data_IF_862208133626
#
_entry.id   IF_862208133626
#
_cell.length_a   1.000
_cell.length_b   1.000
_cell.length_c   1.000
_cell.angle_alpha   90.00
_cell.angle_beta   90.00
_cell.angle_gamma   90.00
#
_symmetry.space_group_name_H-M   'P 1'
#
loop_
_entity.id
_entity.type
_entity.pdbx_description
1 polymer ?
#
# COMPACT_ATOMS: atom_id res chain seq x y z
N UNK A 1 -1.04 25.97 -2.25
CA UNK A 1 -0.88 25.76 -1.06
C UNK A 1 -0.21 24.74 -0.73
N UNK A 2 0.66 24.52 -1.07
CA UNK A 2 1.54 22.81 -0.73
C UNK A 2 1.92 22.58 0.98
N UNK A 3 0.75 21.97 1.47
CA UNK A 3 0.86 21.89 2.74
C UNK A 3 2.24 20.78 2.99
N UNK A 4 3.55 21.24 3.60
CA UNK A 4 4.50 21.04 3.65
C UNK A 4 4.72 19.94 4.91
N UNK A 5 4.30 18.60 4.75
CA UNK A 5 4.02 17.52 5.30
C UNK A 5 5.74 17.02 5.03
N UNK A 6 6.26 17.29 6.55
CA UNK A 6 7.66 16.70 6.03
C UNK A 6 7.85 14.72 6.15
N UNK A 7 8.45 14.60 5.64
CA UNK A 7 8.62 12.84 5.18
C UNK A 7 8.65 12.16 7.18
N UNK A 8 9.17 13.19 7.67
CA UNK A 8 9.02 12.46 9.72
C UNK A 8 7.44 12.43 9.72
N UNK A 9 6.96 13.58 9.88
CA UNK A 9 5.22 13.71 10.44
C UNK A 9 4.44 12.78 9.48
N UNK A 10 5.03 12.43 8.03
CA UNK A 10 3.94 11.36 7.87
C UNK A 10 4.34 9.90 8.14
N UNK A 11 5.60 9.74 8.68
CA UNK A 11 5.95 8.35 9.44
C UNK A 11 5.41 8.55 11.14
N UNK A 12 5.26 9.38 11.99
CA UNK A 12 4.80 9.43 13.12
C UNK A 12 3.52 9.03 12.62
N UNK A 13 2.63 9.81 12.20
CA UNK A 13 1.00 9.61 11.97
C UNK A 13 0.83 7.93 11.03
N UNK A 14 1.56 7.38 10.46
CA UNK A 14 1.26 6.62 9.84
C UNK A 14 1.58 5.33 10.73
N UNK A 15 2.78 5.14 11.87
CA UNK A 15 2.90 3.74 12.79
C UNK A 15 2.23 3.95 14.39
N UNK A 16 1.17 5.51 14.28
CA UNK A 16 0.21 5.79 15.29
C UNK A 16 -1.07 5.13 15.02
N UNK A 17 -1.44 5.43 13.58
CA UNK A 17 -2.43 4.85 12.75
C UNK A 17 -2.82 3.73 12.75
N UNK A 18 -1.75 2.89 12.53
CA UNK A 18 -1.59 1.31 12.71
C UNK A 18 -1.64 0.85 13.31
N UNK A 19 -0.99 1.21 14.61
CA UNK A 19 -0.97 1.09 16.10
C UNK A 19 -2.57 0.87 16.77
N UNK A 20 -3.35 1.82 16.43
CA UNK A 20 -4.64 1.74 16.38
C UNK A 20 -5.95 0.52 15.82
N UNK A 21 -5.02 0.34 14.83
CA UNK A 21 -5.72 -0.40 13.86
C UNK A 21 -6.34 -2.38 15.15
N UNK A 22 -7.58 -2.80 14.71
CA UNK A 22 -7.45 -3.74 15.08
C UNK A 22 -7.14 -4.92 14.26
N UNK A 23 -6.34 -5.67 14.81
CA UNK A 23 -5.96 -7.11 14.13
C UNK A 23 -6.49 -8.32 14.04
N UNK A 24 -7.01 -8.81 12.98
CA UNK A 24 -7.55 -10.54 13.00
C UNK A 24 -6.73 -11.15 12.12
N UNK A 25 -6.76 -12.44 12.99
CA UNK A 25 -6.26 -13.65 11.38
C UNK A 25 -7.49 -13.87 10.34
N UNK A 26 -6.72 -13.30 9.13
CA UNK A 26 -7.84 -13.72 8.09
C UNK A 26 -6.22 -13.93 6.78
N UNK A 27 -7.11 -14.55 5.71
CA UNK A 27 -6.60 -14.34 4.32
C UNK A 27 -7.05 -13.43 3.03
N UNK A 28 -7.98 -13.14 3.30
CA UNK A 28 -8.83 -12.47 2.24
C UNK A 28 -8.51 -11.04 1.83
N UNK A 29 -8.42 -10.01 1.08
CA UNK A 29 -8.77 -9.14 0.69
C UNK A 29 -9.54 -8.15 -0.27
N UNK A 30 -9.97 -7.30 -0.36
CA UNK A 30 -10.93 -6.87 -1.14
C UNK A 30 -10.12 -5.81 -2.30
N UNK A 31 -10.63 -6.26 -3.82
CA UNK A 31 -9.64 -5.40 -4.68
C UNK A 31 -11.05 -4.45 -5.36
N UNK A 32 -10.92 -2.99 -4.73
CA UNK A 32 -12.32 -1.72 -5.36
C UNK A 32 -11.72 -1.65 -6.51
N UNK A 33 -12.48 -2.21 -7.78
CA UNK A 33 -12.25 -1.40 -9.15
C UNK A 33 -12.93 0.18 -8.78
N UNK A 34 -12.61 0.90 -8.93
CA UNK A 34 -13.45 2.52 -9.09
C UNK A 34 -13.52 2.74 -10.54
N UNK A 35 -14.52 2.73 -11.57
CA UNK A 35 -15.08 3.25 -12.74
C UNK A 35 -16.09 4.26 -12.50
N UNK A 36 -15.29 5.57 -12.68
CA UNK A 36 -16.48 6.56 -12.45
C UNK A 36 -17.04 7.15 -11.02
N UNK A 37 -18.63 6.54 -11.26
CA UNK A 37 -19.57 6.22 -10.03
C UNK A 37 -19.38 5.42 -9.92
N UNK A 38 -19.05 4.05 -10.13
CA UNK A 38 -19.50 2.82 -9.79
C UNK A 38 -18.68 2.20 -9.11
N UNK A 39 -18.62 1.39 -8.85
CA UNK A 39 -17.24 0.45 -7.85
C UNK A 39 -17.79 -0.70 -8.53
N UNK A 40 -16.90 -1.74 -8.86
CA UNK A 40 -16.57 -3.47 -8.53
C UNK A 40 -16.15 -3.99 -7.70
N UNK A 41 -16.31 -4.57 -6.94
CA UNK A 41 -15.57 -5.14 -5.59
C UNK A 41 -15.35 -7.06 -6.27
N UNK A 42 -14.52 -6.94 -6.24
CA UNK A 42 -13.87 -8.32 -6.18
C UNK A 42 -13.07 -8.76 -4.80
N UNK A 43 -12.89 -10.47 -4.79
CA UNK A 43 -11.92 -10.87 -3.51
C UNK A 43 -11.25 -11.56 -3.72
N UNK A 44 -10.27 -11.17 -3.39
CA UNK A 44 -8.44 -11.71 -3.65
C UNK A 44 -8.73 -12.48 -2.18
N UNK A 45 -8.35 -14.07 -2.64
CA UNK A 45 -7.78 -14.79 -1.35
C UNK A 45 -6.00 -15.52 -1.21
N UNK A 46 -5.05 -15.00 -0.37
CA UNK A 46 -4.09 -15.50 -0.54
C UNK A 46 -3.61 -16.46 -0.58
N UNK A 47 -3.21 -17.16 -1.81
CA UNK A 47 -3.09 -18.36 -2.11
C UNK A 47 -1.63 -19.41 -0.97
N UNK A 48 -1.44 -20.71 -1.37
CA UNK A 48 -0.15 -21.21 -0.32
C UNK A 48 1.54 -20.87 -0.88
N UNK A 49 1.16 -20.42 -2.63
CA UNK A 49 2.81 -19.91 -2.45
C UNK A 49 2.65 -18.32 -1.91
N UNK A 50 1.77 -17.04 -1.97
CA UNK A 50 1.74 -16.34 -1.99
C UNK A 50 2.35 -15.74 0.14
N UNK A 51 1.75 -17.03 0.55
CA UNK A 51 1.91 -17.08 1.77
C UNK A 51 3.15 -17.20 2.08
N UNK A 52 3.88 -18.44 1.55
CA UNK A 52 5.28 -18.58 1.77
C UNK A 52 5.79 -17.69 1.74
N UNK A 53 5.81 -16.78 0.49
CA UNK A 53 6.30 -15.71 0.13
C UNK A 53 6.12 -14.85 1.07
N UNK A 54 4.99 -14.31 1.85
CA UNK A 54 4.91 -13.43 2.67
C UNK A 54 6.02 -14.11 4.38
N UNK A 55 5.55 -15.52 4.12
CA UNK A 55 6.39 -15.46 5.67
C UNK A 55 7.84 -15.64 5.49
N UNK A 56 8.45 -16.30 4.67
CA UNK A 56 9.81 -16.16 4.07
C UNK A 56 10.74 -14.34 4.02
N UNK A 57 9.68 -13.83 3.97
CA UNK A 57 10.24 -11.96 4.16
C UNK A 57 10.35 -11.94 5.13
N UNK A 58 9.04 -12.03 5.80
CA UNK A 58 9.10 -11.68 7.38
C UNK A 58 9.99 -12.35 8.02
N UNK A 59 10.26 -13.70 7.88
CA UNK A 59 11.32 -14.69 8.74
C UNK A 59 12.95 -13.90 8.33
N UNK A 60 13.01 -13.32 7.25
CA UNK A 60 14.12 -13.15 6.93
C UNK A 60 14.80 -11.71 6.89
N UNK A 61 13.39 -10.26 7.47
CA UNK A 61 13.46 -9.45 7.42
C UNK A 61 13.06 -8.37 9.25
N UNK A 62 12.20 -9.49 9.32
CA UNK A 62 11.57 -8.79 10.52
C UNK A 62 12.20 -9.39 12.08
N UNK A 63 12.85 -7.99 12.70
CA UNK A 63 13.02 -8.75 14.66
C UNK A 63 11.87 -9.07 15.11
N UNK A 64 12.15 -9.88 16.01
CA UNK A 64 10.65 -10.46 16.56
C UNK A 64 10.27 -9.06 17.44
N UNK A 65 10.91 -8.63 18.28
CA UNK A 65 10.41 -7.40 19.30
C UNK A 65 9.80 -6.19 18.26
N UNK A 66 9.46 -6.03 16.95
CA UNK A 66 9.06 -5.23 16.12
C UNK A 66 7.24 -5.25 16.59
N UNK A 67 6.55 -4.38 16.39
CA UNK A 67 5.51 -4.45 16.45
C UNK A 67 4.95 -4.43 15.06
N UNK A 68 3.62 -5.10 14.66
CA UNK A 68 3.04 -5.24 13.65
C UNK A 68 3.19 -3.42 12.66
N UNK A 69 2.77 -2.48 13.26
CA UNK A 69 2.85 -1.48 12.37
C UNK A 69 4.30 -0.95 12.25
N UNK A 70 5.30 -1.25 13.21
CA UNK A 70 7.00 -1.09 12.37
C UNK A 70 7.65 -2.05 11.00
N UNK A 71 6.85 -2.93 11.28
CA UNK A 71 6.60 -4.47 9.87
C UNK A 71 6.30 -4.02 8.53
N UNK A 72 4.76 -3.39 8.78
CA UNK A 72 4.33 -2.70 7.79
C UNK A 72 5.48 -1.63 6.93
N UNK A 73 5.57 -0.70 8.08
CA UNK A 73 6.51 0.59 7.75
C UNK A 73 8.25 -0.26 6.46
N UNK A 74 8.31 -1.16 7.64
CA UNK A 74 9.73 -1.75 6.84
C UNK A 74 9.88 -1.88 5.94
N UNK A 75 8.40 -2.81 5.36
CA UNK A 75 8.05 -3.81 4.15
C UNK A 75 7.74 -2.32 3.48
N UNK A 76 7.23 -1.56 3.60
CA UNK A 76 6.75 -0.40 2.56
C UNK A 76 8.44 0.29 2.19
N UNK A 77 9.04 0.88 2.96
CA UNK A 77 10.58 1.58 3.10
C UNK A 77 11.19 0.25 2.55
N UNK A 78 10.87 -1.31 2.42
CA UNK A 78 12.34 -2.13 1.25
C UNK A 78 11.38 -2.26 0.02
N UNK A 79 10.60 -2.30 -0.03
CA UNK A 79 9.29 -2.08 -1.30
C UNK A 79 9.86 -0.95 -2.02
N UNK A 80 9.76 -0.12 -2.05
CA UNK A 80 10.22 1.49 -2.45
C UNK A 80 11.94 1.25 -2.64
N UNK A 81 12.82 0.59 -1.85
CA UNK A 81 14.66 0.65 -2.05
C UNK A 81 15.08 -0.57 -3.02
N UNK A 82 14.12 -1.88 -2.97
CA UNK A 82 14.68 -2.32 -3.63
C UNK A 82 13.46 -2.52 -4.93
N UNK A 83 12.82 -2.25 -5.70
CA UNK A 83 11.71 -2.07 -6.44
C UNK A 83 12.35 -1.90 -7.88
N UNK A 84 12.33 -2.66 -9.10
CA UNK A 84 12.44 -2.01 -10.33
C UNK A 84 11.37 -1.83 -10.75
N UNK A 85 10.67 -0.60 -11.41
CA UNK A 85 9.24 -0.34 -12.13
C UNK A 85 9.76 -1.13 -13.47
N UNK A 86 8.59 -1.75 -13.34
CA UNK A 86 8.40 -3.20 -14.80
C UNK A 86 7.34 -3.69 -14.92
N UNK A 87 7.16 -4.82 -15.67
CA UNK A 87 5.93 -5.53 -15.72
C UNK A 87 6.38 -6.54 -15.49
N UNK A 88 6.13 -7.27 -14.80
CA UNK A 88 6.24 -8.82 -14.78
C UNK A 88 4.95 -9.83 -14.48
N UNK A 89 4.54 -10.41 -15.46
CA UNK A 89 3.15 -11.42 -16.02
C UNK A 89 3.19 -12.58 -14.83
N UNK A 90 3.28 -12.33 -13.84
CA UNK A 90 3.55 -13.62 -12.52
C UNK A 90 1.84 -13.81 -12.40
N UNK A 91 0.97 -12.72 -11.95
CA UNK A 91 -0.14 -12.62 -11.38
C UNK A 91 -0.42 -12.93 -10.26
N UNK A 92 0.67 -12.65 -9.32
CA UNK A 92 1.17 -12.53 -8.03
C UNK A 92 2.16 -11.25 -7.57
N UNK A 93 1.13 -10.32 -6.80
CA UNK A 93 1.74 -9.18 -6.30
C UNK A 93 2.86 -9.08 -5.41
N UNK A 94 2.35 -10.26 -4.32
CA UNK A 94 3.95 -10.63 -3.46
C UNK A 94 5.07 -11.39 -4.70
N UNK A 95 5.06 -12.43 -5.08
CA UNK A 95 5.76 -12.81 -6.20
C UNK A 95 7.00 -11.87 -7.01
N UNK A 96 5.86 -11.20 -7.75
CA UNK A 96 6.76 -10.02 -8.18
C UNK A 96 7.71 -8.94 -7.43
N UNK A 97 6.89 -8.76 -6.63
CA UNK A 97 7.91 -7.98 -5.46
C UNK A 97 8.83 -8.29 -4.62
N UNK A 98 8.46 -9.19 -3.82
CA UNK A 98 9.20 -10.20 -3.18
C UNK A 98 10.26 -11.15 -3.44
N UNK A 99 10.28 -11.52 -4.40
CA UNK A 99 10.81 -12.78 -5.50
C UNK A 99 12.06 -12.09 -6.39
N UNK A 100 10.62 -11.55 -7.41
CA UNK A 100 11.31 -10.81 -8.76
C UNK A 100 11.94 -9.05 -8.47
N UNK A 101 11.64 -8.73 -7.55
CA UNK A 101 11.55 -7.01 -7.76
C UNK A 101 11.59 -6.02 -8.35
N UNK A 102 10.39 -6.40 -9.25
CA UNK A 102 9.72 -6.20 -10.00
C UNK A 102 8.39 -5.70 -10.25
N UNK A 103 7.72 -4.24 -11.15
CA UNK A 103 6.23 -4.49 -10.71
C UNK A 103 6.01 -3.18 -11.07
N UNK A 104 4.71 -3.06 -11.15
CA UNK A 104 3.79 -1.80 -11.73
C UNK A 104 3.46 -1.06 -9.61
N UNK A 105 2.36 0.14 -10.35
CA UNK A 105 1.76 0.44 -9.11
C UNK A 105 0.54 -0.63 -8.11
N UNK A 106 0.42 -1.45 -9.17
CA UNK A 106 -0.95 -2.92 -8.57
C UNK A 106 0.22 -3.74 -8.01
N UNK A 107 1.40 -3.77 -8.15
CA UNK A 107 2.06 -4.82 -8.01
C UNK A 107 2.78 -4.75 -6.18
N UNK A 108 3.50 -3.42 -6.92
CA UNK A 108 4.31 -2.99 -5.14
C UNK A 108 2.71 -2.53 -4.02
N UNK A 109 2.01 -1.65 -4.35
CA UNK A 109 0.77 -1.65 -3.41
C UNK A 109 0.11 -3.04 -3.05
N UNK A 110 -0.17 -3.78 -4.13
CA UNK A 110 -0.73 -5.08 -3.86
C UNK A 110 0.37 -5.68 -2.70
N UNK A 111 1.57 -6.24 -2.86
CA UNK A 111 2.21 -6.65 -1.87
C UNK A 111 2.40 -6.15 -0.48
N UNK A 112 1.99 -5.23 -0.85
CA UNK A 112 2.02 -4.33 0.99
C UNK A 112 0.81 -4.43 1.38
N UNK A 113 -0.37 -4.65 0.90
CA UNK A 113 -1.93 -4.57 1.17
C UNK A 113 -1.39 -6.28 1.38
N UNK A 114 -0.97 -6.88 0.81
CA UNK A 114 -0.92 -8.68 1.13
C UNK A 114 -0.08 -8.94 2.42
N UNK A 115 0.76 -8.04 2.91
CA UNK A 115 1.90 -8.44 4.04
C UNK A 115 0.71 -8.04 4.97
N UNK A 116 0.24 -6.69 4.84
CA UNK A 116 -0.65 -5.88 6.03
C UNK A 116 -1.91 -7.46 6.07
N UNK A 117 -2.52 -7.46 5.33
CA UNK A 117 -3.62 -8.85 5.31
C UNK A 117 -2.80 -10.33 6.32
N UNK A 118 -1.34 -10.95 6.09
CA UNK A 118 -0.37 -11.51 6.27
C UNK A 118 -0.53 -11.82 7.85
N UNK A 119 0.29 -9.82 8.12
CA UNK A 119 0.03 -9.50 9.59
C UNK A 119 -1.29 -8.82 10.58
N UNK A 120 -2.20 -9.21 10.03
CA UNK A 120 -3.97 -9.26 10.10
C UNK A 120 -4.33 -8.26 10.20
N UNK A 121 -4.26 -7.26 9.00
CA UNK A 121 -4.56 -5.51 9.36
C UNK A 121 -5.92 -6.05 8.57
N UNK A 122 -7.14 -5.61 8.29
CA UNK A 122 -7.97 -5.29 7.21
C UNK A 122 -7.63 -4.43 6.19
N UNK A 123 -6.87 -4.65 5.67
CA UNK A 123 -6.30 -3.68 4.46
C UNK A 123 -7.09 -4.19 3.30
N UNK A 124 -7.17 -3.75 1.77
CA UNK A 124 -7.93 -3.73 1.01
C UNK A 124 -7.13 -2.66 -0.27
N UNK A 125 -7.06 -3.15 -1.97
CA UNK A 125 -6.56 -2.49 -2.92
C UNK A 125 -7.67 -1.92 -3.75
N UNK A 126 -7.22 -0.61 -3.99
CA UNK A 126 -7.92 0.37 -4.69
C UNK A 126 -7.26 0.12 -6.11
N UNK A 127 -8.11 0.27 -7.11
CA UNK A 127 -8.13 1.00 -8.78
C UNK A 127 -8.55 1.72 -8.61
N UNK A 128 -8.28 3.25 -9.55
CA UNK A 128 -8.65 4.62 -9.27
C UNK A 128 -8.40 5.09 -10.38
N UNK A 129 -8.40 6.81 -10.06
CA UNK A 129 -7.84 7.82 -10.93
C UNK A 129 -6.78 8.47 -9.84
N UNK A 130 -6.04 9.15 -10.17
CA UNK A 130 -5.22 10.59 -9.34
C UNK A 130 -5.20 11.62 -10.08
N UNK A 131 -5.79 12.46 -9.45
CA UNK A 131 -5.89 14.20 -10.29
C UNK A 131 -4.97 14.26 -10.79
N UNK A 132 -5.09 14.60 -12.25
CA UNK A 132 -4.09 14.86 -13.53
C UNK A 132 -3.51 13.93 -14.35
N UNK A 133 -3.84 12.44 -13.08
CA UNK A 133 -3.03 11.29 -13.84
C UNK A 133 -3.93 10.39 -14.41
N UNK A 134 -3.64 9.22 -15.23
CA UNK A 134 -4.03 7.54 -15.07
C UNK A 134 -4.35 6.90 -14.37
N UNK A 135 -4.96 5.85 -14.70
CA UNK A 135 -5.37 5.17 -13.77
C UNK A 135 -4.01 4.54 -12.69
N UNK A 136 -4.59 4.10 -11.60
CA UNK A 136 -3.31 3.92 -10.38
C UNK A 136 -4.15 2.94 -9.32
N UNK A 137 -3.12 2.41 -8.76
CA UNK A 137 -3.54 1.41 -7.61
C UNK A 137 -2.61 1.69 -6.42
N UNK A 138 -3.55 1.80 -5.32
CA UNK A 138 -3.24 1.92 -4.18
C UNK A 138 -3.98 1.47 -3.08
N UNK A 139 -3.43 0.86 -1.61
CA UNK A 139 -4.01 0.17 -0.73
C UNK A 139 -5.17 1.17 0.40
N UNK A 140 -6.03 0.60 0.57
CA UNK A 140 -6.88 1.14 1.74
C UNK A 140 -6.97 0.12 3.25
N UNK A 141 -7.32 1.36 4.08
CA UNK A 141 -7.27 0.24 5.62
C UNK A 141 -8.45 1.51 6.20
N UNK A 142 -9.45 0.53 6.81
CA UNK A 142 -10.55 1.40 8.12
C UNK A 142 -9.95 1.17 9.34
N UNK A 143 -9.90 2.43 10.04
CA UNK A 143 -9.44 2.17 11.41
C UNK A 143 -10.89 3.10 11.81
N UNK A 144 -11.26 2.68 13.27
CA UNK A 144 -12.42 3.02 13.71
C UNK A 144 -13.05 3.88 13.05
N UNK A 145 -13.69 3.23 12.27
CA UNK A 145 -14.69 3.86 10.97
C UNK A 145 -14.22 5.07 10.07
N UNK A 146 -12.79 5.57 10.02
CA UNK A 146 -12.13 6.21 9.40
C UNK A 146 -11.26 5.38 8.29
N UNK A 147 -11.26 5.70 6.54
CA UNK A 147 -10.77 5.34 5.97
C UNK A 147 -9.42 5.78 5.63
N UNK A 148 -8.71 5.18 5.60
CA UNK A 148 -7.52 5.83 4.83
C UNK A 148 -6.75 5.30 4.02
N UNK A 149 -6.01 6.27 3.14
CA UNK A 149 -5.17 5.27 1.64
C UNK A 149 -3.57 5.15 2.46
N UNK A 150 -3.33 4.17 1.76
CA UNK A 150 -1.84 3.39 1.75
C UNK A 150 -1.23 3.81 0.64
N UNK A 151 0.01 4.10 0.62
CA UNK A 151 0.68 4.31 -0.61
C UNK A 151 2.18 4.48 -0.06
N UNK A 152 2.78 2.83 -0.73
CA UNK A 152 4.41 2.81 -0.94
C UNK A 152 5.00 3.66 -1.31
N UNK A 153 4.73 5.01 -2.07
CA UNK A 153 5.72 5.99 -2.30
C UNK A 153 6.29 5.92 -3.64
N UNK A 154 6.31 6.04 -4.78
CA UNK A 154 7.05 5.84 -5.92
C UNK A 154 8.71 6.88 -5.91
N UNK A 155 9.40 6.07 -5.95
CA UNK A 155 10.69 6.17 -6.61
C UNK A 155 11.18 6.32 -8.09
N UNK A 156 9.74 6.78 -8.45
CA UNK A 156 9.50 6.43 -10.15
C UNK A 156 10.14 7.25 -10.84
N UNK A 157 10.26 8.28 -11.30
CA UNK A 157 10.93 9.08 -11.77
C UNK A 157 12.32 10.15 -11.13
N UNK A 158 13.17 9.63 -11.68
CA UNK A 158 14.54 10.97 -11.69
C UNK A 158 14.21 12.63 -12.14
N UNK A 159 12.91 12.64 -11.80
CA UNK A 159 12.44 13.83 -11.88
C UNK A 159 12.18 15.13 -10.56
N UNK A 160 13.15 16.00 -10.54
CA UNK A 160 13.54 16.88 -9.37
C UNK A 160 11.48 17.21 -8.60
N UNK A 161 10.90 17.25 -9.33
CA UNK A 161 9.67 17.91 -9.15
C UNK A 161 8.59 16.54 -8.28
N UNK A 162 9.13 15.42 -8.48
CA UNK A 162 8.94 13.89 -7.84
C UNK A 162 9.97 13.34 -6.95
N UNK A 163 11.03 13.74 -6.52
CA UNK A 163 11.92 13.66 -5.26
C UNK A 163 11.15 13.16 -4.12
N UNK A 164 9.72 12.98 -4.26
CA UNK A 164 9.30 12.72 -3.26
C UNK A 164 9.96 11.86 -2.29
N UNK A 165 10.18 13.02 -1.28
CA UNK A 165 10.38 12.76 0.41
C UNK A 165 9.26 11.52 1.01
N UNK A 166 8.00 11.33 -0.14
CA UNK A 166 6.74 10.29 0.45
C UNK A 166 7.66 9.09 0.56
N UNK A 167 7.70 8.86 1.92
CA UNK A 167 7.67 7.22 2.56
C UNK A 167 6.84 6.89 2.29
N UNK A 168 6.14 5.90 3.22
CA UNK A 168 4.89 4.97 2.91
C UNK A 168 3.86 5.83 3.42
N UNK A 169 2.92 6.64 2.88
CA UNK A 169 1.61 7.12 3.61
C UNK A 169 0.58 6.69 4.13
N UNK A 170 -0.30 6.49 5.65
CA UNK A 170 -1.85 5.96 5.90
C UNK A 170 -2.56 7.58 6.19
N UNK A 171 -2.91 7.85 5.11
CA UNK A 171 -3.50 9.24 5.12
C UNK A 171 -5.24 8.99 4.85
N UNK A 172 -6.03 10.28 5.42
CA UNK A 172 -7.00 10.57 4.96
C UNK A 172 -7.19 10.84 3.87
N UNK A 173 -8.12 10.50 3.03
CA UNK A 173 -7.83 11.05 1.54
C UNK A 173 -7.96 12.40 1.47
N UNK A 174 -8.34 13.50 2.52
CA UNK A 174 -8.35 14.83 2.49
C UNK A 174 -7.56 15.22 2.90
N UNK A 175 -6.31 14.36 3.63
CA UNK A 175 -4.64 14.86 3.92
C UNK A 175 -3.67 14.19 2.71
N UNK A 176 -4.01 13.97 1.72
CA UNK A 176 -3.38 12.96 0.50
C UNK A 176 -3.31 14.30 -0.54
N UNK A 177 -2.29 14.44 -0.84
CA UNK A 177 -2.07 15.71 -1.72
C UNK A 177 -1.72 14.61 -2.73
N UNK A 178 -1.98 15.35 -4.41
CA UNK A 178 -2.51 14.79 -5.76
C UNK A 178 -3.55 14.28 -5.87
N UNK A 179 -4.91 14.12 -4.52
CA UNK A 179 -6.38 14.12 -5.32
C UNK A 179 -6.38 12.42 -5.79
N UNK A 180 -6.75 11.92 -4.79
CA UNK A 180 -7.04 9.85 -5.14
C UNK A 180 -8.82 10.05 -5.23
N UNK A 181 -9.11 9.47 -6.58
CA UNK A 181 -10.43 9.68 -6.66
C UNK A 181 -10.98 8.14 -6.03
N UNK A 182 -11.78 7.82 -5.13
CA UNK A 182 -12.82 6.72 -4.80
C UNK A 182 -14.31 6.92 -4.98
N UNK A 183 -15.33 6.25 -5.46
CA UNK A 183 -16.69 6.02 -5.86
C UNK A 183 -16.48 7.82 -6.83
N UNK A 184 -15.79 7.88 -7.44
CA UNK A 184 -16.00 8.65 -8.69
C UNK A 184 -15.89 10.67 -7.62
N UNK A 185 -15.59 10.40 -6.58
CA UNK A 185 -14.79 11.49 -5.70
C UNK A 185 -13.35 11.65 -6.04
N UNK A 186 -13.50 13.38 -6.27
CA UNK A 186 -11.67 13.94 -5.64
C UNK A 186 -11.49 14.02 -4.35
N UNK A 187 -10.83 13.20 -3.68
CA UNK A 187 -10.46 13.61 -2.70
C UNK A 187 -9.04 14.22 -2.74
#
# INVERSE_FOLDING_TARGET
>A
VYSSWTGIQCKINTVSRLNAATKKSHSTYKIYNVQGKKTKTSTHTLTAEEKKILKNFASKHFKKDWSAAKKVEYTADWIRKNLKYGRIPTGSHSKNIFVYKEGQCADYNGALVEMMVYLGYDANLVMGNRKGGGQHFWGEIKIDGVTYLLEVGEKVYDSPQWNYKWQFMCLKYSEADGGYKKNGKLY
#
